data_IF_724347707308
#
_entry.id   IF_724347707308
#
_cell.length_a   1.000
_cell.length_b   1.000
_cell.length_c   1.000
_cell.angle_alpha   90.00
_cell.angle_beta   90.00
_cell.angle_gamma   90.00
#
_symmetry.space_group_name_H-M   'P 1'
#
loop_
_entity.id
_entity.type
_entity.pdbx_description
1 polymer ?
#
# COMPACT_ATOMS: atom_id res chain seq x y z
N UNK A 1 7.34 3.40 8.80
CA UNK A 1 7.66 3.17 7.73
C UNK A 1 9.25 4.15 8.50
N UNK A 2 10.61 3.24 8.00
CA UNK A 2 11.93 3.90 8.01
C UNK A 2 11.65 4.93 6.42
N UNK A 3 12.45 6.03 6.63
CA UNK A 3 12.45 7.08 5.63
C UNK A 3 13.86 6.31 5.12
N UNK A 4 14.76 6.01 3.75
CA UNK A 4 16.10 5.88 3.75
C UNK A 4 16.34 6.97 2.50
N UNK A 5 17.16 7.97 3.28
CA UNK A 5 17.19 9.03 1.76
C UNK A 5 18.74 8.73 0.74
N UNK A 6 18.23 7.77 -0.09
CA UNK A 6 19.58 7.43 -1.09
C UNK A 6 19.87 8.94 -1.76
N UNK A 7 21.29 7.91 -1.88
CA UNK A 7 22.00 9.27 -2.42
C UNK A 7 21.67 8.68 -3.94
N UNK A 8 21.87 9.81 -4.57
CA UNK A 8 22.06 10.05 -6.53
C UNK A 8 23.20 10.19 -6.55
N UNK A 9 23.33 9.41 -7.59
CA UNK A 9 24.90 8.91 -8.36
C UNK A 9 24.59 9.40 -10.32
N UNK A 10 25.28 10.18 -10.66
CA UNK A 10 24.53 10.46 -12.45
C UNK A 10 24.59 12.26 -12.51
N UNK A 11 24.66 12.97 -13.24
CA UNK A 11 24.99 14.11 -14.13
C UNK A 11 23.67 15.33 -13.99
N UNK A 12 22.84 14.49 -14.25
CA UNK A 12 21.36 15.42 -14.82
C UNK A 12 20.25 15.96 -13.57
N UNK A 13 20.98 14.49 -12.38
CA UNK A 13 19.60 14.75 -11.25
C UNK A 13 20.47 15.84 -10.26
N UNK A 14 20.04 16.85 -10.43
CA UNK A 14 20.26 17.76 -9.42
C UNK A 14 19.06 17.97 -8.40
N UNK A 15 18.91 18.85 -8.06
CA UNK A 15 17.89 18.89 -6.13
C UNK A 15 16.36 19.38 -7.32
N UNK A 16 16.25 19.63 -8.32
CA UNK A 16 14.77 19.97 -9.14
C UNK A 16 14.60 18.83 -9.82
N UNK A 17 14.62 17.49 -10.44
CA UNK A 17 14.54 16.79 -11.49
C UNK A 17 13.68 15.86 -10.66
N UNK A 18 12.65 16.01 -9.93
CA UNK A 18 11.50 15.21 -10.04
C UNK A 18 10.37 15.56 -11.15
N UNK A 19 10.33 14.42 -12.13
CA UNK A 19 9.13 14.53 -13.33
C UNK A 19 7.97 13.99 -13.13
N UNK A 20 7.15 14.85 -13.27
CA UNK A 20 5.48 13.52 -12.96
C UNK A 20 5.46 12.28 -13.22
N UNK A 21 5.65 11.70 -11.93
CA UNK A 21 5.24 10.27 -11.61
C UNK A 21 3.74 9.97 -11.93
N UNK A 22 4.04 8.43 -11.98
CA UNK A 22 2.23 7.96 -11.64
C UNK A 22 1.73 8.52 -10.35
N UNK A 23 2.46 9.06 -9.28
CA UNK A 23 1.75 8.59 -7.61
C UNK A 23 1.97 10.47 -7.38
N UNK A 24 3.01 11.14 -7.69
CA UNK A 24 3.49 12.15 -7.20
C UNK A 24 4.59 12.56 -8.37
N UNK A 25 6.28 12.01 -7.63
CA UNK A 25 7.25 13.10 -8.40
C UNK A 25 8.14 11.79 -8.70
N UNK A 26 8.78 10.98 -10.03
CA UNK A 26 9.31 10.25 -10.21
C UNK A 26 10.80 10.31 -10.36
N UNK A 27 11.86 9.60 -10.14
CA UNK A 27 12.85 9.35 -10.80
C UNK A 27 13.19 9.27 -12.15
N UNK A 28 13.83 10.34 -13.01
CA UNK A 28 14.04 9.93 -14.55
C UNK A 28 15.47 9.71 -14.70
N UNK A 29 16.08 8.04 -14.74
CA UNK A 29 17.53 7.52 -15.15
C UNK A 29 17.56 7.58 -16.82
N UNK A 30 18.40 7.84 -16.73
CA UNK A 30 19.22 8.37 -18.53
C UNK A 30 19.83 7.04 -19.15
N UNK A 31 19.61 5.77 -18.23
CA UNK A 31 20.06 4.57 -19.22
C UNK A 31 21.71 4.59 -19.64
N UNK A 32 22.34 5.46 -18.73
CA UNK A 32 23.72 5.83 -18.69
C UNK A 32 24.71 5.87 -17.44
N UNK A 33 24.24 6.28 -16.62
CA UNK A 33 25.07 7.00 -15.16
C UNK A 33 24.19 7.69 -14.55
N UNK A 34 22.81 7.70 -14.34
CA UNK A 34 22.09 8.06 -13.01
C UNK A 34 21.36 6.59 -12.80
N UNK A 35 21.31 6.81 -11.66
CA UNK A 35 21.34 5.96 -10.21
C UNK A 35 21.03 6.23 -9.06
N UNK A 36 20.48 5.51 -7.94
CA UNK A 36 20.71 5.56 -6.78
C UNK A 36 21.16 4.69 -5.63
N UNK A 37 22.04 5.28 -4.99
CA UNK A 37 23.23 4.50 -3.96
C UNK A 37 21.94 4.62 -2.63
N UNK A 38 21.08 3.25 -1.91
CA UNK A 38 20.27 3.23 -0.56
C UNK A 38 21.21 1.94 0.00
N UNK A 39 22.20 1.98 0.29
CA UNK A 39 23.07 1.40 1.20
C UNK A 39 22.04 0.99 3.12
N UNK A 40 21.36 1.62 3.41
CA UNK A 40 20.95 1.43 4.64
C UNK A 40 20.20 0.58 4.31
N UNK A 41 19.47 -0.14 3.17
CA UNK A 41 18.53 -1.13 2.94
C UNK A 41 19.34 -2.27 3.48
N UNK A 42 20.85 -2.47 3.11
CA UNK A 42 21.39 -3.42 3.58
C UNK A 42 21.35 -4.22 5.27
N UNK A 43 21.18 -2.93 5.81
CA UNK A 43 21.35 -3.10 7.22
C UNK A 43 19.35 -3.28 7.50
N UNK A 44 18.66 -2.86 6.81
CA UNK A 44 16.90 -2.97 7.13
C UNK A 44 16.26 -4.12 6.20
N UNK A 45 17.32 -5.13 5.01
CA UNK A 45 16.93 -6.11 4.59
C UNK A 45 17.61 -7.13 5.16
N UNK A 46 19.00 -7.44 6.22
CA UNK A 46 19.78 -8.37 6.42
C UNK A 46 19.00 -9.54 7.22
N UNK A 47 17.67 -9.77 7.70
CA UNK A 47 17.05 -10.52 8.09
C UNK A 47 16.13 -11.38 7.62
N UNK A 48 15.78 -10.63 6.09
CA UNK A 48 14.39 -10.98 5.71
C UNK A 48 14.32 -12.62 5.03
N UNK A 49 13.87 -13.31 5.34
CA UNK A 49 14.13 -14.57 4.24
C UNK A 49 12.63 -14.82 3.15
N UNK A 50 11.90 -13.41 3.49
CA UNK A 50 10.67 -13.55 2.42
C UNK A 50 10.14 -12.20 2.42
N UNK A 51 9.28 -11.40 1.34
CA UNK A 51 9.01 -11.05 0.95
C UNK A 51 8.40 -10.15 -0.32
N UNK A 52 8.02 -8.38 -0.03
CA UNK A 52 7.96 -8.33 -1.66
C UNK A 52 8.18 -6.71 -2.16
N UNK A 53 8.17 -6.87 -3.18
CA UNK A 53 9.09 -5.39 -3.92
C UNK A 53 7.19 -5.06 -4.57
N UNK A 54 7.46 -4.14 -4.79
CA UNK A 54 6.52 -2.98 -5.41
C UNK A 54 6.92 -1.80 -6.12
N UNK A 55 6.81 -1.34 -6.72
CA UNK A 55 6.77 0.12 -7.64
C UNK A 55 5.98 0.03 -9.04
N UNK A 56 5.83 1.25 -9.43
CA UNK A 56 5.86 1.77 -10.79
C UNK A 56 6.97 2.06 -11.38
N UNK A 57 7.47 1.41 -12.47
CA UNK A 57 8.49 1.52 -13.73
C UNK A 57 7.55 2.07 -15.05
N UNK A 58 7.89 2.64 -15.94
CA UNK A 58 8.73 3.65 -17.32
C UNK A 58 9.84 3.31 -17.96
N UNK A 59 9.55 2.21 -18.86
CA UNK A 59 10.28 2.11 -19.88
C UNK A 59 10.12 2.76 -21.17
N UNK A 60 11.18 3.68 -21.47
CA UNK A 60 11.28 4.64 -22.40
C UNK A 60 11.46 4.24 -23.99
N UNK A 61 11.83 3.04 -24.07
CA UNK A 61 11.98 2.46 -25.30
C UNK A 61 12.42 1.31 -25.30
N UNK A 62 11.80 0.22 -26.49
CA UNK A 62 12.84 -1.24 -26.32
C UNK A 62 14.21 -0.75 -26.98
N UNK A 63 15.66 -1.14 -26.49
CA UNK A 63 16.60 -0.24 -26.90
C UNK A 63 17.51 -1.87 -27.21
N UNK A 64 17.04 -3.16 -27.34
CA UNK A 64 17.65 -4.50 -27.46
C UNK A 64 18.95 -4.53 -25.96
N UNK A 65 18.81 -4.06 -24.72
CA UNK A 65 19.78 -3.87 -23.54
C UNK A 65 18.89 -4.42 -22.38
N UNK A 66 19.09 -4.53 -21.41
CA UNK A 66 18.91 -4.78 -19.63
C UNK A 66 18.88 -3.58 -18.98
N UNK A 67 17.97 -3.47 -17.98
CA UNK A 67 17.90 -2.10 -17.02
C UNK A 67 17.33 -3.20 -15.87
N UNK A 68 18.69 -2.89 -14.87
CA UNK A 68 18.10 -3.05 -13.44
C UNK A 68 17.26 -1.97 -12.82
N UNK A 69 15.87 -2.64 -12.45
CA UNK A 69 15.27 -1.55 -11.07
C UNK A 69 15.98 -1.58 -10.08
N UNK A 70 16.30 -2.70 -9.18
CA UNK A 70 16.52 -2.47 -7.79
C UNK A 70 18.13 -3.80 -8.17
N UNK A 71 19.30 -3.27 -7.44
CA UNK A 71 20.34 -4.30 -7.15
C UNK A 71 20.57 -4.42 -6.01
N UNK A 72 20.90 -5.55 -5.50
CA UNK A 72 21.51 -5.50 -3.69
C UNK A 72 22.60 -6.72 -4.30
N UNK A 73 23.85 -6.23 -4.00
CA UNK A 73 25.05 -6.85 -4.73
C UNK A 73 26.29 -6.64 -3.85
N UNK A 74 27.40 -7.73 -3.73
CA UNK A 74 28.58 -7.22 -3.32
C UNK A 74 29.78 -6.40 -4.41
N UNK A 75 30.60 -5.01 -3.51
CA UNK A 75 30.96 -4.48 -4.31
C UNK A 75 32.75 -4.84 -4.53
N UNK A 76 32.55 -6.20 -3.47
CA UNK A 76 33.72 -6.74 -3.49
C UNK A 76 34.27 -7.62 -4.78
N UNK A 77 35.55 -7.65 -5.43
CA UNK A 77 36.04 -8.19 -6.63
C UNK A 77 36.01 -10.07 -6.07
N UNK A 78 35.10 -10.68 -4.92
CA UNK A 78 34.91 -11.47 -4.96
C UNK A 78 33.89 -12.51 -5.36
N UNK A 79 33.81 -14.03 -5.17
CA UNK A 79 32.51 -14.54 -6.15
C UNK A 79 31.31 -13.47 -5.96
N UNK A 80 30.79 -13.83 -7.11
CA UNK A 80 29.38 -12.96 -7.32
C UNK A 80 27.93 -13.30 -6.30
N UNK A 81 28.08 -12.63 -5.60
CA UNK A 81 26.67 -12.54 -4.41
C UNK A 81 25.47 -11.30 -4.65
N UNK A 82 24.57 -12.11 -4.84
CA UNK A 82 23.63 -10.58 -4.83
C UNK A 82 21.97 -10.92 -5.67
N UNK A 83 21.15 -10.51 -5.24
CA UNK A 83 20.10 -10.68 -6.09
C UNK A 83 19.38 -9.07 -7.03
N UNK A 84 19.10 -9.09 -7.84
CA UNK A 84 18.68 -8.40 -8.28
C UNK A 84 17.36 -8.08 -9.42
N UNK A 85 16.66 -7.25 -9.51
CA UNK A 85 15.56 -7.22 -10.55
C UNK A 85 15.46 -6.12 -11.35
N UNK A 86 14.80 -7.40 -12.74
CA UNK A 86 15.29 -6.32 -13.77
C UNK A 86 14.52 -6.34 -15.21
N UNK A 87 14.49 -5.71 -16.21
CA UNK A 87 13.67 -5.23 -17.57
C UNK A 87 14.55 -5.94 -18.25
N UNK A 88 14.45 -6.92 -19.34
CA UNK A 88 15.25 -7.50 -20.06
C UNK A 88 14.45 -6.65 -21.45
N UNK A 89 14.93 -6.11 -22.60
CA UNK A 89 14.54 -5.50 -23.96
C UNK A 89 15.61 -6.28 -24.69
N UNK A 90 15.73 -7.58 -24.08
CA UNK A 90 16.25 -8.02 -25.70
C UNK A 90 15.53 -9.06 -26.19
N UNK A 91 15.77 -8.51 -27.39
CA UNK A 91 15.21 -9.04 -29.24
C UNK A 91 14.48 -10.51 -28.56
N UNK A 92 13.04 -10.45 -28.97
CA UNK A 92 12.09 -11.84 -28.05
C UNK A 92 12.32 -12.32 -26.79
N UNK A 93 12.65 -11.37 -25.89
CA UNK A 93 12.70 -11.77 -24.11
C UNK A 93 11.84 -11.03 -23.63
N UNK A 94 11.59 -10.10 -24.00
CA UNK A 94 10.93 -9.14 -23.69
C UNK A 94 10.51 -8.75 -22.28
N UNK A 95 10.57 -9.33 -21.03
CA UNK A 95 10.12 -9.84 -20.06
C UNK A 95 11.02 -9.12 -18.93
N UNK A 96 10.13 -9.57 -17.17
CA UNK A 96 10.83 -8.95 -16.14
C UNK A 96 11.44 -10.00 -15.40
N UNK A 97 12.43 -9.90 -14.69
CA UNK A 97 13.47 -11.04 -14.69
C UNK A 97 13.85 -10.44 -12.89
N UNK A 98 13.89 -12.34 -11.94
CA UNK A 98 14.45 -11.93 -10.92
C UNK A 98 15.78 -12.86 -11.07
N UNK A 99 16.68 -12.97 -10.56
CA UNK A 99 17.66 -13.33 -10.51
C UNK A 99 18.80 -13.01 -9.18
N UNK A 100 19.01 -14.55 -8.79
CA UNK A 100 20.15 -14.21 -7.54
C UNK A 100 21.16 -15.38 -7.62
N UNK A 101 22.45 -15.21 -7.08
CA UNK A 101 23.63 -15.82 -6.87
C UNK A 101 24.29 -15.52 -5.49
N UNK A 102 24.45 -16.59 -5.27
CA UNK A 102 25.19 -16.84 -3.79
C UNK A 102 26.60 -17.76 -4.04
N UNK A 103 27.82 -16.70 -3.50
CA UNK A 103 28.98 -17.10 -3.35
C UNK A 103 29.37 -18.13 -4.70
N UNK A 104 29.45 -17.38 -6.17
CA UNK A 104 29.86 -17.07 -7.51
C UNK A 104 28.77 -18.29 -8.13
N UNK A 105 27.78 -18.92 -7.03
CA UNK A 105 26.58 -19.99 -7.91
C UNK A 105 24.97 -19.11 -8.24
N UNK A 106 24.92 -19.42 -9.57
CA UNK A 106 23.49 -18.90 -10.12
C UNK A 106 22.73 -19.88 -9.06
N UNK A 107 21.69 -19.18 -8.25
CA UNK A 107 21.02 -19.60 -6.85
C UNK A 107 19.41 -19.83 -7.92
N UNK A 108 18.94 -19.13 -8.77
CA UNK A 108 17.98 -18.93 -9.64
C UNK A 108 17.98 -17.84 -10.45
N UNK A 109 16.88 -18.27 -11.70
CA UNK A 109 16.75 -17.15 -12.75
C UNK A 109 14.85 -17.34 -12.78
N UNK A 110 14.22 -16.63 -12.51
CA UNK A 110 13.08 -16.55 -13.14
C UNK A 110 12.27 -15.23 -13.77
N UNK A 111 11.46 -15.20 -15.22
CA UNK A 111 11.09 -14.31 -15.76
C UNK A 111 9.19 -14.43 -15.65
N UNK A 112 8.90 -13.09 -15.94
CA UNK A 112 7.55 -13.38 -16.44
C UNK A 112 7.86 -13.51 -17.85
N UNK A 113 6.62 -13.94 -18.18
CA UNK A 113 6.14 -14.82 -19.88
C UNK A 113 7.15 -13.35 -20.70
N UNK A 114 7.82 -14.85 -21.95
CA UNK A 114 8.67 -13.96 -23.04
C UNK A 114 7.80 -12.87 -24.01
N UNK A 115 8.02 -11.50 -24.31
CA UNK A 115 7.36 -10.40 -24.70
C UNK A 115 6.40 -9.77 -23.88
N UNK A 116 6.11 -10.43 -22.54
CA UNK A 116 5.12 -9.77 -21.60
C UNK A 116 5.68 -8.43 -21.31
N UNK A 117 6.89 -7.38 -21.60
CA UNK A 117 6.90 -6.26 -21.40
C UNK A 117 6.61 -5.07 -22.31
N UNK A 118 6.21 -5.70 -23.94
CA UNK A 118 5.82 -4.72 -25.01
C UNK A 118 4.94 -3.93 -25.05
N UNK A 119 3.98 -4.59 -24.29
CA UNK A 119 2.63 -3.62 -24.39
C UNK A 119 2.83 -2.71 -23.16
N UNK A 120 3.68 -2.78 -22.44
CA UNK A 120 4.51 -1.50 -21.50
C UNK A 120 5.60 -0.43 -21.68
N UNK A 121 6.05 -1.23 -22.53
CA UNK A 121 6.73 0.35 -23.49
C UNK A 121 6.39 1.26 -24.05
N UNK A 122 7.13 2.87 -23.07
CA UNK A 122 6.53 3.83 -23.34
C UNK A 122 5.13 4.14 -22.22
N UNK A 123 4.66 3.37 -21.46
CA UNK A 123 4.12 3.58 -20.65
C UNK A 123 4.39 3.10 -19.23
N UNK A 124 3.17 3.84 -18.07
CA UNK A 124 3.54 3.33 -16.25
C UNK A 124 3.07 1.94 -16.52
N UNK A 125 3.70 1.17 -15.94
CA UNK A 125 3.08 -0.78 -15.32
C UNK A 125 3.56 -0.77 -13.96
N UNK A 126 2.68 -1.13 -13.10
CA UNK A 126 2.60 -1.39 -11.71
C UNK A 126 3.72 -3.12 -11.59
N UNK A 127 4.55 -3.26 -10.74
CA UNK A 127 4.93 -4.24 -10.92
C UNK A 127 4.86 -4.71 -9.47
N UNK A 128 4.64 -6.29 -9.44
CA UNK A 128 4.93 -6.85 -7.78
C UNK A 128 5.34 -7.83 -7.87
N UNK A 129 6.04 -8.26 -6.77
CA UNK A 129 7.32 -9.82 -7.08
C UNK A 129 6.83 -9.55 -5.42
N UNK A 130 6.22 -11.31 -5.56
CA UNK A 130 6.49 -11.79 -4.21
C UNK A 130 6.79 -12.98 -4.14
N UNK A 131 7.52 -13.14 -2.76
CA UNK A 131 8.47 -14.33 -2.17
C UNK A 131 7.82 -14.90 -1.06
N UNK A 132 7.19 -16.13 -1.13
CA UNK A 132 6.66 -16.61 -0.02
C UNK A 132 8.04 -17.13 1.31
N UNK A 133 9.07 -17.58 1.00
CA UNK A 133 9.91 -17.71 1.97
C UNK A 133 10.83 -19.36 1.71
N UNK A 134 9.94 -19.74 0.15
CA UNK A 134 10.06 -21.30 -0.39
C UNK A 134 10.67 -20.65 -1.62
N UNK A 135 9.65 -19.65 -2.20
CA UNK A 135 9.97 -19.46 -4.01
C UNK A 135 9.35 -18.07 -4.38
N UNK A 136 9.50 -17.39 -5.44
CA UNK A 136 8.86 -16.30 -6.04
C UNK A 136 7.54 -17.21 -6.47
N UNK A 137 6.39 -16.33 -5.73
CA UNK A 137 5.59 -17.14 -6.07
C UNK A 137 4.26 -16.49 -7.59
N UNK A 138 4.39 -15.54 -7.30
CA UNK A 138 4.22 -14.38 -8.31
C UNK A 138 4.96 -13.01 -9.45
N UNK A 139 4.98 -12.58 -10.24
CA UNK A 139 4.80 -11.22 -10.76
C UNK A 139 4.09 -11.19 -11.14
N UNK A 140 3.00 -9.55 -10.86
CA UNK A 140 2.09 -9.10 -11.17
C UNK A 140 2.53 -8.28 -11.96
N UNK A 141 2.12 -7.82 -12.91
CA UNK A 141 2.06 -6.61 -13.93
C UNK A 141 -0.25 -5.27 -13.87
N UNK A 142 0.37 -4.51 -13.41
CA UNK A 142 -0.93 -3.78 -13.13
C UNK A 142 -2.04 -4.84 -12.01
N UNK A 143 -1.48 -5.57 -11.40
CA UNK A 143 -2.32 -6.61 -10.20
C UNK A 143 -2.75 -7.39 -11.18
N UNK A 144 -2.37 -7.95 -12.45
CA UNK A 144 -2.37 -8.88 -13.30
C UNK A 144 -1.44 -9.72 -12.75
N UNK A 145 -1.94 -11.34 -12.39
CA UNK A 145 -0.29 -12.27 -12.39
C UNK A 145 0.08 -12.56 -14.14
N UNK A 146 1.38 -12.69 -14.26
CA UNK A 146 2.13 -12.34 -15.37
C UNK A 146 2.39 -14.49 -15.20
N UNK A 147 2.35 -14.86 -16.58
CA UNK A 147 3.51 -16.53 -16.22
C UNK A 147 4.63 -16.37 -15.92
N UNK A 148 5.36 -17.31 -14.76
CA UNK A 148 6.43 -17.18 -14.42
C UNK A 148 7.20 -18.42 -15.13
N UNK A 149 7.96 -18.20 -15.84
CA UNK A 149 9.17 -19.28 -16.21
C UNK A 149 10.37 -18.99 -15.27
N UNK A 150 10.65 -20.60 -15.02
CA UNK A 150 12.11 -20.68 -13.98
C UNK A 150 13.31 -21.33 -15.30
N UNK A 151 14.41 -20.51 -14.97
CA UNK A 151 15.25 -20.85 -15.95
C UNK A 151 16.11 -21.87 -15.28
N UNK A 152 16.72 -21.41 -14.07
CA UNK A 152 17.81 -21.57 -12.95
C UNK A 152 17.05 -22.24 -12.02
N UNK A 153 17.12 -23.15 -11.02
CA UNK A 153 16.38 -23.19 -9.62
C UNK A 153 17.53 -24.48 -8.91
N UNK A 154 18.49 -23.90 -8.65
CA UNK A 154 19.64 -24.61 -7.51
C UNK A 154 19.03 -24.49 -6.05
N UNK A 155 18.85 -23.50 -5.96
CA UNK A 155 17.91 -22.88 -4.58
C UNK A 155 16.57 -21.97 -4.96
N UNK A 156 15.68 -21.72 -4.68
CA UNK A 156 14.69 -20.91 -4.56
C UNK A 156 14.29 -20.60 -3.90
N UNK A 157 14.87 -20.64 -2.44
CA UNK A 157 14.29 -20.15 -1.34
C UNK A 157 15.13 -18.84 -0.64
N UNK A 158 16.14 -18.44 -1.77
CA UNK A 158 16.84 -17.54 -1.67
C UNK A 158 16.47 -16.53 -1.76
N UNK A 159 16.41 -15.32 -0.79
CA UNK A 159 16.30 -14.27 -0.68
C UNK A 159 17.38 -13.00 -0.19
N UNK A 160 16.94 -12.04 0.84
CA UNK A 160 17.60 -11.03 0.95
C UNK A 160 18.80 -11.59 2.10
N UNK A 161 17.85 -11.88 3.46
CA UNK A 161 18.92 -12.87 4.16
C UNK A 161 20.32 -13.59 3.45
N UNK A 162 20.14 -14.45 2.67
CA UNK A 162 20.74 -15.21 1.55
C UNK A 162 22.39 -14.53 1.38
N UNK A 163 21.86 -13.41 0.93
CA UNK A 163 22.94 -12.86 0.19
C UNK A 163 23.32 -11.63 0.80
N UNK A 164 22.94 -11.34 1.72
CA UNK A 164 23.79 -10.08 2.75
C UNK A 164 24.43 -10.83 3.86
N UNK A 165 23.50 -11.53 4.58
CA UNK A 165 23.87 -11.75 6.05
C UNK A 165 24.72 -13.46 6.01
N UNK A 166 24.49 -14.53 5.29
CA UNK A 166 24.74 -16.30 5.44
C UNK A 166 25.20 -16.44 4.46
N UNK A 167 25.69 -15.11 3.35
CA UNK A 167 26.66 -15.58 2.25
C UNK A 167 28.28 -16.02 2.80
N UNK A 168 29.32 -16.19 2.40
CA UNK A 168 30.20 -15.99 2.22
C UNK A 168 31.07 -14.70 2.05
N UNK A 169 30.87 -14.11 0.57
CA UNK A 169 30.96 -12.99 0.14
C UNK A 169 30.11 -12.28 0.02
N UNK A 170 29.56 -11.31 0.83
CA UNK A 170 28.24 -10.82 1.32
C UNK A 170 28.11 -9.58 0.49
N UNK A 171 26.51 -9.31 -0.10
CA UNK A 171 25.97 -8.11 -1.17
C UNK A 171 26.22 -7.29 0.33
N UNK A 172 26.32 -6.36 -0.17
CA UNK A 172 26.83 -4.85 0.94
C UNK A 172 26.83 -3.60 0.46
N UNK A 173 26.29 -3.64 -1.17
CA UNK A 173 25.96 -2.62 -2.31
C UNK A 173 24.26 -2.54 -2.44
N UNK A 174 23.78 -2.12 -2.28
CA UNK A 174 21.87 -1.80 -2.73
C UNK A 174 22.14 -0.45 -3.29
N UNK A 175 21.69 -0.42 -4.67
CA UNK A 175 21.40 0.29 -5.52
C UNK A 175 19.55 0.52 -6.16
N UNK A 176 19.55 1.48 -6.46
CA UNK A 176 18.20 1.94 -7.71
C UNK A 176 18.78 2.06 -8.79
N UNK A 177 18.12 1.78 -10.17
CA UNK A 177 18.17 2.25 -11.23
C UNK A 177 19.94 1.49 -12.15
N UNK A 178 20.21 0.52 -11.64
CA UNK A 178 21.61 -0.24 -11.68
C UNK A 178 21.64 -1.25 -11.27
N UNK A 179 22.90 -2.25 -11.48
CA UNK A 179 23.31 -3.06 -10.95
C UNK A 179 24.89 -2.58 -10.40
N UNK A 180 25.27 -2.93 -9.41
CA UNK A 180 26.54 -2.64 -8.82
C UNK A 180 27.13 -3.86 -8.14
N UNK A 181 28.29 -3.89 -8.95
CA UNK A 181 28.98 -5.28 -9.00
C UNK A 181 30.71 -4.82 -8.99
N UNK A 182 31.55 -5.32 -8.38
CA UNK A 182 32.44 -5.21 -8.23
C UNK A 182 33.36 -3.54 -8.32
N UNK A 183 32.83 -2.86 -7.79
CA UNK A 183 33.47 -1.61 -8.10
C UNK A 183 32.65 -0.90 -9.89
N UNK A 184 31.65 -1.85 -10.00
CA UNK A 184 31.20 -0.95 -11.69
C UNK A 184 29.47 -1.21 -11.66
N UNK A 185 29.44 -0.14 -12.38
CA UNK A 185 27.91 -0.49 -12.85
C UNK A 185 27.67 -1.02 -13.96
N UNK A 186 26.43 -1.66 -14.12
CA UNK A 186 26.37 -2.48 -15.08
C UNK A 186 24.34 -2.69 -15.26
N UNK A 187 24.04 -2.87 -16.46
CA UNK A 187 22.65 -3.16 -16.79
C UNK A 187 22.02 -1.25 -16.29
N UNK A 188 22.28 -0.04 -16.65
CA UNK A 188 21.62 1.04 -16.08
C UNK A 188 19.99 1.19 -16.80
N UNK A 189 19.39 1.98 -15.78
CA UNK A 189 17.60 1.79 -16.48
C UNK A 189 17.71 3.00 -17.07
N UNK A 190 17.29 2.86 -18.37
CA UNK A 190 16.81 3.92 -18.81
C UNK A 190 14.93 4.33 -18.94
N UNK A 191 14.54 5.53 -18.50
CA UNK A 191 13.22 5.49 -18.05
C UNK A 191 12.96 5.77 -16.54
N UNK A 192 11.98 5.36 -15.95
CA UNK A 192 10.76 6.45 -14.65
C UNK A 192 10.97 5.29 -14.07
N UNK A 193 11.03 5.58 -12.43
CA UNK A 193 10.80 4.81 -11.61
C UNK A 193 9.97 5.34 -10.43
N UNK A 194 9.02 5.27 -9.97
CA UNK A 194 8.38 5.76 -8.73
C UNK A 194 7.73 4.74 -7.79
N UNK A 195 7.40 5.13 -6.38
CA UNK A 195 6.93 4.46 -5.29
C UNK A 195 7.36 3.05 -5.68
N UNK A 196 8.83 2.73 -5.30
CA UNK A 196 9.41 1.85 -5.30
C UNK A 196 9.68 1.59 -3.22
N UNK A 197 8.74 -0.15 -3.28
CA UNK A 197 8.28 -0.29 -1.72
C UNK A 197 9.08 -1.72 -1.61
N UNK A 198 9.61 -1.97 -0.64
CA UNK A 198 9.93 -2.98 0.19
C UNK A 198 9.34 -3.85 1.17
N UNK A 199 8.92 -4.71 1.51
CA UNK A 199 7.66 -5.20 2.11
C UNK A 199 8.92 -6.74 2.89
N UNK A 200 8.98 -6.79 4.64
CA UNK A 200 9.76 -7.81 5.04
C UNK A 200 8.27 -8.90 4.92
N UNK A 201 7.43 -9.04 4.44
CA UNK A 201 6.80 -10.25 3.92
C UNK A 201 6.07 -10.60 2.42
N UNK A 202 5.38 -11.51 1.92
CA UNK A 202 4.43 -11.63 1.08
C UNK A 202 3.33 -10.71 1.06
N UNK A 203 2.57 -10.55 0.15
CA UNK A 203 2.08 -9.54 -0.13
C UNK A 203 0.61 -10.53 -1.05
N UNK A 204 -1.12 -10.55 0.53
CA UNK A 204 -2.17 -11.40 -0.06
C UNK A 204 -2.98 -10.53 -1.35
N UNK A 205 -3.74 -10.70 -1.85
CA UNK A 205 -4.54 -10.33 -2.58
C UNK A 205 -5.17 -8.69 -2.45
N UNK A 206 -5.76 -8.70 -1.48
CA UNK A 206 -6.12 -7.79 -0.79
C UNK A 206 -5.32 -6.28 -0.65
N UNK A 207 -4.21 -6.89 -0.25
CA UNK A 207 -2.95 -5.72 0.39
C UNK A 207 -2.54 -5.45 -1.50
N UNK A 208 -2.57 -6.53 -2.47
CA UNK A 208 -2.26 -6.08 -3.66
C UNK A 208 -3.25 -5.38 -4.38
N UNK A 209 -4.62 -5.66 -4.39
CA UNK A 209 -5.22 -4.87 -5.04
C UNK A 209 -5.83 -3.50 -4.12
N UNK A 210 -5.46 -3.22 -2.53
CA UNK A 210 -5.26 -1.96 -2.18
C UNK A 210 -4.35 -1.15 -2.48
N UNK A 211 -3.13 -1.54 -3.27
CA UNK A 211 -1.75 -1.05 -3.76
C UNK A 211 -1.98 -0.50 -4.96
N UNK A 212 -2.65 -1.25 -5.76
CA UNK A 212 -2.93 -1.09 -7.26
C UNK A 212 -4.19 -0.35 -7.42
N UNK A 213 -5.34 -0.58 -7.08
CA UNK A 213 -6.80 0.00 -7.22
C UNK A 213 -7.13 0.96 -5.60
N UNK A 214 -6.68 0.57 -4.56
CA UNK A 214 -6.95 1.23 -3.71
C UNK A 214 -6.27 2.88 -3.12
N UNK A 215 -5.36 2.80 -4.00
CA UNK A 215 -4.03 4.31 -3.58
C UNK A 215 -4.28 4.97 -5.07
N UNK A 216 -4.39 4.31 -6.37
CA UNK A 216 -3.98 5.02 -7.77
C UNK A 216 -2.27 4.78 -7.38
N UNK A 217 -1.52 4.39 -6.28
CA UNK A 217 -0.15 4.53 -5.87
C UNK A 217 0.47 5.55 -4.81
N UNK A 218 -0.83 6.39 -4.92
CA UNK A 218 -0.78 7.66 -3.34
C UNK A 218 -0.24 7.07 -2.32
N UNK A 219 1.30 7.42 -1.69
CA UNK A 219 1.28 7.45 -0.56
C UNK A 219 0.53 7.90 0.41
N UNK A 220 -0.22 6.97 1.13
CA UNK A 220 -0.72 7.53 2.05
C UNK A 220 0.40 7.98 3.18
N UNK A 221 0.84 9.16 3.26
CA UNK A 221 1.94 9.67 4.36
C UNK A 221 0.76 9.13 5.53
N UNK A 222 1.84 8.32 5.92
CA UNK A 222 1.78 7.99 7.70
C UNK A 222 2.06 9.28 8.73
N UNK A 223 0.21 10.20 9.17
CA UNK A 223 0.26 11.01 9.58
C UNK A 223 -0.70 12.32 8.87
N UNK A 224 -1.08 12.34 7.53
CA UNK A 224 -2.27 12.61 6.98
C UNK A 224 -3.45 11.62 7.56
N UNK A 225 -4.27 11.89 8.45
CA UNK A 225 -5.58 11.62 8.78
C UNK A 225 -6.35 11.75 7.97
N UNK A 226 -6.40 12.12 6.58
CA UNK A 226 -7.30 12.23 5.63
C UNK A 226 -8.75 11.28 5.69
N UNK A 227 -9.69 11.60 6.11
CA UNK A 227 -11.06 11.22 6.58
C UNK A 227 -11.12 9.67 6.32
N UNK A 228 -11.18 8.93 6.64
CA UNK A 228 -11.31 7.34 6.16
C UNK A 228 -13.15 7.43 5.87
N UNK A 229 -13.27 7.20 4.77
CA UNK A 229 -14.90 7.36 4.38
C UNK A 229 -14.99 6.14 4.18
N UNK A 230 -15.94 5.60 4.72
CA UNK A 230 -16.28 4.20 4.22
C UNK A 230 -17.83 4.44 3.29
N UNK A 231 -17.52 5.02 2.08
CA UNK A 231 -18.59 5.38 1.54
C UNK A 231 -19.37 6.02 2.41
N UNK A 232 -20.43 6.94 2.22
CA UNK A 232 -21.24 8.10 2.43
C UNK A 232 -21.89 7.79 3.72
N UNK A 233 -21.63 6.44 4.53
CA UNK A 233 -22.40 6.62 5.53
C UNK A 233 -21.56 6.55 7.15
N UNK A 234 -20.52 6.46 7.01
CA UNK A 234 -19.24 6.52 8.19
C UNK A 234 -18.54 7.11 7.81
N UNK A 235 -17.77 8.58 8.66
CA UNK A 235 -17.07 9.51 8.52
C UNK A 235 -16.26 9.84 10.14
N UNK A 236 -15.16 9.52 10.06
CA UNK A 236 -13.90 9.78 11.07
C UNK A 236 -13.44 10.97 10.74
N UNK A 237 -13.17 12.15 11.67
CA UNK A 237 -12.96 13.32 11.55
C UNK A 237 -12.21 13.71 12.73
N UNK A 238 -10.63 13.41 12.22
CA UNK A 238 -9.39 13.52 12.43
C UNK A 238 -9.38 14.84 13.82
N UNK A 239 -9.27 15.62 13.34
CA UNK A 239 -8.73 17.11 13.79
C UNK A 239 -9.81 17.15 14.93
N UNK A 240 -11.20 16.82 15.44
CA UNK A 240 -11.19 17.31 16.77
C UNK A 240 -12.05 16.14 17.72
N UNK A 241 -11.95 15.12 16.76
CA UNK A 241 -11.95 13.58 17.75
C UNK A 241 -13.61 13.20 17.99
N UNK A 242 -14.52 13.92 16.55
CA UNK A 242 -15.92 13.44 16.19
C UNK A 242 -15.92 12.19 15.41
N UNK A 243 -17.06 12.18 15.44
CA UNK A 243 -17.51 10.79 14.51
C UNK A 243 -19.05 11.25 13.86
N UNK A 244 -18.63 11.22 12.75
CA UNK A 244 -19.88 11.56 12.15
C UNK A 244 -21.13 10.32 11.25
N UNK A 245 -22.06 10.11 10.94
CA UNK A 245 -22.52 9.26 10.83
C UNK A 245 -23.73 9.77 9.37
N UNK A 246 -23.51 9.38 8.49
CA UNK A 246 -23.90 10.45 7.12
C UNK A 246 -23.46 11.76 7.00
N UNK A 247 -22.41 12.35 7.83
CA UNK A 247 -22.28 14.25 7.96
C UNK A 247 -20.87 14.23 8.00
N UNK A 248 -20.61 15.41 7.47
CA UNK A 248 -18.96 15.29 7.65
C UNK A 248 -19.11 17.15 8.15
N UNK A 249 -20.34 17.73 8.73
CA UNK A 249 -20.53 19.59 8.74
C UNK A 249 -20.57 18.60 10.35
N UNK A 250 -19.73 19.38 11.26
CA UNK A 250 -19.56 20.01 12.60
C UNK A 250 -19.78 20.92 13.07
N UNK A 251 -20.56 21.35 14.43
CA UNK A 251 -20.13 22.63 15.01
C UNK A 251 -18.49 22.72 15.09
N UNK A 252 -18.65 24.04 14.25
CA UNK A 252 -16.80 24.75 14.91
C UNK A 252 -16.14 24.64 15.81
N UNK A 253 -16.72 24.74 17.12
CA UNK A 253 -16.44 24.56 18.34
C UNK A 253 -16.53 22.83 19.15
N UNK A 254 -17.47 21.94 18.19
CA UNK A 254 -17.74 20.83 18.58
C UNK A 254 -16.15 19.50 18.72
N UNK A 255 -16.04 19.29 20.06
CA UNK A 255 -15.19 18.47 20.27
C UNK A 255 -15.05 16.77 20.59
N UNK A 256 -15.06 15.46 20.39
CA UNK A 256 -15.18 14.27 20.74
C UNK A 256 -16.31 14.28 20.73
N UNK A 257 -17.42 14.56 19.95
CA UNK A 257 -19.05 14.04 19.47
C UNK A 257 -19.46 13.37 18.60
N UNK A 258 -20.50 12.45 18.91
CA UNK A 258 -21.21 11.84 17.89
C UNK A 258 -21.69 12.78 17.20
N UNK A 259 -21.60 12.93 15.90
CA UNK A 259 -22.99 13.41 15.01
C UNK A 259 -23.80 12.36 14.34
N UNK A 260 -25.02 12.42 14.03
CA UNK A 260 -25.56 11.90 12.83
C UNK A 260 -26.35 12.89 12.03
N UNK A 261 -26.20 12.48 10.91
CA UNK A 261 -27.12 13.14 9.80
C UNK A 261 -29.28 13.02 10.25
N UNK A 262 -29.62 14.00 9.45
CA UNK A 262 -31.03 13.83 9.60
C UNK A 262 -31.19 13.19 8.70
N UNK A 263 -32.27 12.40 8.76
CA UNK A 263 -32.60 11.03 8.62
C UNK A 263 -34.44 11.37 8.01
N UNK A 264 -34.89 10.55 6.90
CA UNK A 264 -36.19 10.33 7.29
C UNK A 264 -36.68 9.57 8.24
N UNK A 265 -38.07 10.03 9.02
CA UNK A 265 -38.28 8.99 9.93
C UNK A 265 -38.86 7.69 9.27
N UNK A 266 -38.25 6.49 9.80
CA UNK A 266 -38.77 5.26 9.29
C UNK A 266 -40.19 5.14 9.67
N UNK A 267 -41.07 4.30 8.45
CA UNK A 267 -42.54 4.16 9.01
C UNK A 267 -42.96 2.92 9.59
N UNK A 268 -41.70 1.88 10.23
CA UNK A 268 -41.69 0.88 10.10
C UNK A 268 -40.60 0.36 10.71
N UNK A 269 -40.22 -0.10 11.84
CA UNK A 269 -39.12 -0.51 12.30
C UNK A 269 -39.02 -2.24 12.56
N UNK A 270 -37.75 -2.60 12.02
CA UNK A 270 -37.78 -4.28 12.06
C UNK A 270 -37.12 -4.88 14.05
N UNK A 271 -38.01 -5.69 13.93
CA UNK A 271 -37.81 -6.72 15.22
C UNK A 271 -36.20 -6.68 15.68
N UNK A 272 -36.12 -6.57 17.19
CA UNK A 272 -34.61 -6.35 17.73
C UNK A 272 -33.68 -5.61 17.56
N UNK A 273 -33.86 -4.46 16.72
CA UNK A 273 -33.36 -3.24 16.51
C UNK A 273 -33.75 -1.64 17.01
N UNK A 274 -32.94 -0.81 17.39
CA UNK A 274 -32.57 0.11 18.07
C UNK A 274 -32.14 1.54 16.46
N UNK A 275 -32.84 2.12 16.25
CA UNK A 275 -32.29 3.04 15.70
C UNK A 275 -32.68 4.56 15.94
N UNK A 276 -31.23 5.09 15.81
CA UNK A 276 -30.91 6.61 16.48
C UNK A 276 -30.80 7.37 15.51
N UNK A 277 -31.36 8.42 15.51
CA UNK A 277 -31.25 9.52 14.23
C UNK A 277 -31.74 10.99 14.54
N UNK A 278 -31.08 11.65 14.38
CA UNK A 278 -31.84 13.27 14.33
C UNK A 278 -32.49 13.73 13.42
N UNK A 279 -33.38 14.68 13.57
CA UNK A 279 -34.37 15.16 12.93
C UNK A 279 -34.38 16.65 13.13
N UNK A 280 -34.52 16.84 11.54
CA UNK A 280 -34.50 18.73 11.48
C UNK A 280 -35.92 19.10 11.78
N UNK A 281 -36.21 19.65 13.04
CA UNK A 281 -37.19 20.46 12.67
C UNK A 281 -37.47 21.90 13.03
N UNK A 282 -36.80 22.42 11.74
CA UNK A 282 -36.27 23.46 11.29
C UNK A 282 -37.23 24.82 11.98
N UNK A 283 -37.71 25.22 13.14
CA UNK A 283 -38.13 26.07 14.21
C UNK A 283 -37.81 25.76 15.13
N UNK A 284 -36.49 25.11 15.65
CA UNK A 284 -35.52 25.88 16.64
C UNK A 284 -35.39 25.09 17.91
N UNK A 285 -35.43 23.29 17.50
CA UNK A 285 -34.56 22.76 18.17
C UNK A 285 -34.09 21.49 17.67
N UNK A 286 -32.75 20.86 17.26
CA UNK A 286 -32.85 19.57 17.18
C UNK A 286 -33.12 18.32 18.15
N UNK A 287 -34.23 17.91 17.27
CA UNK A 287 -34.38 16.92 18.37
C UNK A 287 -33.98 15.17 18.51
N UNK A 288 -32.90 14.86 19.45
CA UNK A 288 -32.97 13.05 19.72
C UNK A 288 -34.36 12.72 19.08
N UNK A 289 -34.19 11.85 18.03
CA UNK A 289 -35.51 10.68 17.95
C UNK A 289 -34.91 9.33 18.41
N UNK A 290 -35.63 8.81 19.00
CA UNK A 290 -34.84 7.52 19.83
C UNK A 290 -36.44 6.63 19.79
N UNK A 291 -36.25 5.52 18.30
CA UNK A 291 -37.39 4.76 18.27
C UNK A 291 -37.11 3.41 18.91
N UNK A 292 -37.95 2.95 20.08
CA UNK A 292 -37.80 1.92 20.87
C UNK A 292 -39.12 0.78 20.55
N UNK A 293 -39.01 -0.37 20.53
CA UNK A 293 -39.71 -1.53 20.53
C UNK A 293 -40.18 -1.44 22.24
N UNK A 294 -41.47 -1.29 22.42
CA UNK A 294 -42.10 -1.41 23.56
C UNK A 294 -43.60 -1.66 23.09
N UNK A 295 -43.91 -3.18 23.94
CA UNK A 295 -45.10 -3.37 24.04
C UNK A 295 -46.26 -2.08 24.59
N UNK A 296 -47.35 -2.56 24.79
CA UNK A 296 -48.04 -1.59 25.63
C UNK A 296 -48.23 -1.79 26.63
N UNK A 297 -47.66 -1.54 27.80
CA UNK A 297 -47.72 -1.56 29.20
C UNK A 297 -48.80 -0.96 29.91
N UNK A 298 -49.86 -1.76 30.38
CA UNK A 298 -51.06 -0.93 31.39
C UNK A 298 -50.70 -0.81 32.48
N UNK A 299 -50.68 0.74 33.06
CA UNK A 299 -50.07 1.42 34.40
C UNK A 299 -51.58 1.98 34.74
N UNK A 300 -52.80 1.83 34.86
CA UNK A 300 -53.96 2.32 35.42
C UNK A 300 -54.05 3.56 34.86
N UNK A 301 -54.87 4.29 36.28
CA UNK A 301 -55.41 5.29 35.52
C UNK A 301 -55.03 6.31 34.74
N UNK A 302 -53.60 6.49 34.39
CA UNK A 302 -53.16 7.69 33.96
C UNK A 302 -53.00 7.40 32.69
N UNK A 303 -53.39 8.36 31.91
CA UNK A 303 -53.08 8.62 30.35
C UNK A 303 -52.09 7.98 29.97
N UNK A 304 -51.98 7.45 28.69
CA UNK A 304 -50.82 6.96 28.42
C UNK A 304 -49.72 8.25 27.45
N UNK A 305 -48.59 8.51 28.03
CA UNK A 305 -47.71 9.28 27.69
C UNK A 305 -46.75 8.16 27.55
N UNK A 306 -45.73 8.61 26.46
CA UNK A 306 -44.55 8.03 26.05
C UNK A 306 -43.79 7.63 27.15
N UNK A 307 -43.14 6.72 27.13
CA UNK A 307 -42.30 6.43 28.66
C UNK A 307 -40.88 5.89 27.80
N UNK A 308 -39.89 6.12 28.01
CA UNK A 308 -38.21 5.37 28.19
C UNK A 308 -38.09 4.90 29.48
N UNK A 309 -37.90 3.74 29.23
CA UNK A 309 -36.97 2.79 30.47
C UNK A 309 -35.32 2.99 30.42
N UNK A 310 -34.86 3.64 31.70
CA UNK A 310 -33.33 4.23 31.37
C UNK A 310 -33.13 3.67 32.43
N UNK A 311 -31.32 2.59 32.67
CA UNK A 311 -30.75 2.29 33.86
C UNK A 311 -29.66 3.21 34.36
N UNK A 312 -30.02 3.46 35.77
CA UNK A 312 -28.83 4.11 36.46
C UNK A 312 -28.68 3.45 37.32
N UNK A 313 -26.88 3.51 37.46
CA UNK A 313 -26.16 2.40 38.48
C UNK A 313 -27.22 1.22 38.93
N UNK A 314 -27.44 0.34 38.00
CA UNK A 314 -28.34 -0.85 38.15
C UNK A 314 -29.34 -0.93 38.52
N UNK A 315 -30.10 0.78 38.64
CA UNK A 315 -31.67 0.75 39.16
C UNK A 315 -32.43 0.98 37.71
N UNK A 316 -33.16 0.63 37.80
CA UNK A 316 -34.58 1.27 36.39
C UNK A 316 -35.16 2.03 36.82
N UNK A 317 -35.13 3.58 35.97
CA UNK A 317 -36.08 4.70 36.37
C UNK A 317 -36.91 4.39 34.86
N UNK A 318 -37.79 5.35 34.97
CA UNK A 318 -38.93 5.59 33.84
C UNK A 318 -38.29 7.19 33.73
N UNK A 319 -38.30 7.33 32.30
CA UNK A 319 -38.54 9.05 31.91
C UNK A 319 -39.60 8.82 30.87
N UNK A 320 -40.91 10.08 32.02
CA UNK A 320 -42.14 10.03 31.28
C UNK A 320 -42.22 11.60 30.42
N UNK A 321 -42.04 11.53 29.22
CA UNK A 321 -42.56 12.59 28.78
C UNK A 321 -44.06 12.90 28.59
N UNK A 322 -44.12 14.37 28.86
CA UNK A 322 -45.39 14.71 28.53
C UNK A 322 -45.85 15.29 27.55
N UNK A 323 -46.20 14.91 26.38
CA UNK A 323 -46.35 15.48 25.04
C UNK A 323 -47.03 16.48 24.82
N UNK A 324 -46.55 17.56 24.40
CA UNK A 324 -46.79 18.82 23.86
C UNK A 324 -47.27 19.41 22.76
#
# INVERSE_FOLDING_TARGET
VGSNPGTLMGGDNTSVKSEAGKVNDCFHLNGTDDYIFVNDLITVLANDTSGAIAFWMFIDTDDGATHTVLGVTNDDGGDLTGIWFHASMVTNVDAFYVTAYVDGIKQFEIHSGLDSLDAHVGSWVYVIINHNGQEITEIYFNNVATVLVWQDTTDKTVWFKDVITDATTKADVATIGVRYLSGAEGNPFDGKLDDLRIFSKALNFNERAFLYNGGSGTELISGSYDTIVFGDDIILTPNDGCLGIATSTFDSTAKDFLAIANGIEPAAHTDNQIYIGSVDSSDATSTLALYLEQAIENIGTFTPSHKIKIKINGTEYWIQLDAV
#
